data_IF_705496876296
#
_entry.id   IF_705496876296
#
_cell.length_a   1.000
_cell.length_b   1.000
_cell.length_c   1.000
_cell.angle_alpha   90.00
_cell.angle_beta   90.00
_cell.angle_gamma   90.00
#
_symmetry.space_group_name_H-M   'P 1'
#
loop_
_entity.id
_entity.type
_entity.pdbx_description
1 polymer ?
#
# COMPACT_ATOMS: atom_id res chain seq x y z
N UNK A 1 18.37 -23.95 14.76
CA UNK A 1 19.97 -23.65 15.59
C UNK A 1 21.03 -24.42 14.89
N UNK A 2 20.51 -25.46 14.98
CA UNK A 2 21.16 -26.63 14.19
C UNK A 2 21.78 -27.14 13.14
N UNK A 3 21.37 -25.92 12.12
CA UNK A 3 22.45 -25.89 10.67
C UNK A 3 23.36 -24.58 10.86
N UNK A 4 23.23 -24.03 11.51
CA UNK A 4 24.65 -23.06 11.56
C UNK A 4 25.24 -23.27 12.39
N UNK A 5 25.00 -24.43 13.70
CA UNK A 5 26.22 -25.48 13.90
C UNK A 5 27.03 -26.10 13.71
N UNK A 6 26.27 -27.25 12.85
CA UNK A 6 26.40 -28.58 12.25
C UNK A 6 27.65 -27.36 10.75
N UNK A 7 27.31 -26.52 10.17
CA UNK A 7 28.27 -25.86 9.41
C UNK A 7 29.07 -24.40 9.63
N UNK A 8 29.34 -24.44 10.42
CA UNK A 8 30.15 -23.14 11.28
C UNK A 8 31.58 -22.93 10.65
N UNK A 9 31.96 -24.27 10.52
CA UNK A 9 32.99 -24.00 9.40
C UNK A 9 33.36 -23.58 8.30
N UNK A 10 32.02 -23.90 7.46
CA UNK A 10 31.58 -23.44 5.84
C UNK A 10 31.27 -22.19 6.09
N UNK A 11 30.79 -21.60 6.88
CA UNK A 11 29.90 -20.06 7.23
C UNK A 11 31.32 -18.94 7.50
N UNK A 12 31.43 -18.18 6.07
CA UNK A 12 32.28 -17.25 5.85
C UNK A 12 31.91 -16.08 6.77
N UNK A 13 30.71 -15.85 6.48
CA UNK A 13 29.70 -14.78 7.60
C UNK A 13 28.48 -14.97 7.51
N UNK A 14 27.60 -14.03 8.23
CA UNK A 14 25.99 -14.06 8.55
C UNK A 14 25.90 -12.98 8.16
N UNK A 15 24.91 -12.86 7.15
CA UNK A 15 23.84 -11.49 6.63
C UNK A 15 22.83 -11.99 7.33
N UNK A 16 22.33 -10.54 7.94
CA UNK A 16 20.76 -10.21 8.27
C UNK A 16 20.17 -9.26 8.08
N UNK A 17 18.73 -9.75 7.52
CA UNK A 17 17.84 -8.49 6.67
C UNK A 17 16.26 -8.56 7.64
N UNK A 18 15.45 -7.70 6.85
CA UNK A 18 14.40 -8.33 7.22
C UNK A 18 13.62 -9.01 6.75
N UNK A 19 12.43 -9.64 7.09
CA UNK A 19 11.40 -10.35 6.07
C UNK A 19 10.88 -9.74 5.03
N UNK A 20 10.10 -8.75 5.58
CA UNK A 20 9.48 -7.69 5.57
C UNK A 20 9.58 -6.20 5.87
N UNK A 21 9.65 -4.96 5.13
CA UNK A 21 9.43 -3.54 5.65
C UNK A 21 8.23 -2.95 5.43
N UNK A 22 7.53 -2.52 5.81
CA UNK A 22 6.42 -1.79 5.63
C UNK A 22 6.59 -0.72 6.55
N UNK A 23 6.30 0.39 5.76
CA UNK A 23 6.20 2.00 5.73
C UNK A 23 4.63 1.91 6.07
N UNK A 24 4.24 2.98 6.66
CA UNK A 24 3.00 3.83 6.86
C UNK A 24 3.02 5.10 6.85
N UNK A 25 2.42 6.21 5.88
CA UNK A 25 2.18 7.11 5.81
C UNK A 25 0.36 7.69 5.99
N UNK A 26 0.61 8.61 7.06
CA UNK A 26 -0.68 9.01 7.76
C UNK A 26 -0.41 10.56 7.71
N UNK A 27 -1.61 11.27 7.63
CA UNK A 27 -1.86 12.73 7.33
C UNK A 27 -2.41 12.90 9.28
N UNK A 28 -1.17 12.81 10.29
CA UNK A 28 -1.00 12.43 11.39
C UNK A 28 -2.06 13.37 12.10
N UNK A 29 -1.81 14.95 11.78
CA UNK A 29 -2.61 16.32 12.69
C UNK A 29 -3.94 15.92 12.10
N UNK A 30 -4.90 14.99 11.28
CA UNK A 30 -6.14 15.02 11.36
C UNK A 30 -6.63 14.08 12.38
N UNK A 31 -5.61 13.35 12.95
CA UNK A 31 -5.72 12.41 14.33
C UNK A 31 -5.81 13.61 15.85
N UNK A 32 -5.03 14.50 15.77
CA UNK A 32 -5.07 15.50 16.94
C UNK A 32 -6.34 15.68 16.91
N UNK A 33 -7.14 16.54 18.34
CA UNK A 33 -8.62 16.62 19.16
C UNK A 33 -8.40 18.53 18.08
N UNK A 34 -9.99 18.49 17.20
CA UNK A 34 -10.13 19.73 16.89
C UNK A 34 -9.26 20.01 15.91
N UNK A 35 -8.36 19.71 15.25
CA UNK A 35 -7.66 19.76 14.03
C UNK A 35 -8.13 19.96 12.61
N UNK A 36 -9.30 18.64 12.21
CA UNK A 36 -9.96 18.50 11.23
C UNK A 36 -10.57 19.55 11.44
N UNK A 37 -11.50 19.57 12.65
CA UNK A 37 -12.77 20.82 12.23
C UNK A 37 -11.84 22.41 11.72
N UNK A 38 -10.82 22.33 12.65
CA UNK A 38 -10.10 23.78 12.10
C UNK A 38 -9.91 23.84 10.12
N UNK A 39 -9.50 22.63 10.01
CA UNK A 39 -9.42 22.36 8.34
C UNK A 39 -10.63 22.58 7.62
N UNK A 40 -11.66 22.24 7.93
CA UNK A 40 -12.73 22.12 7.81
C UNK A 40 -13.10 23.61 7.52
N UNK A 41 -13.16 24.06 8.65
CA UNK A 41 -13.39 25.65 9.01
C UNK A 41 -12.48 26.59 8.11
N UNK A 42 -11.78 26.23 7.47
CA UNK A 42 -10.22 26.93 7.12
C UNK A 42 -10.99 26.61 5.60
N UNK A 43 -10.77 25.63 4.84
CA UNK A 43 -11.60 25.46 3.50
C UNK A 43 -12.89 25.56 3.48
N UNK A 44 -13.67 25.90 4.26
CA UNK A 44 -15.04 26.46 4.00
C UNK A 44 -15.90 25.68 4.20
N UNK A 45 -15.60 24.49 4.61
CA UNK A 45 -16.21 22.93 4.32
C UNK A 45 -17.63 22.83 5.33
N UNK A 46 -18.88 22.96 5.51
CA UNK A 46 -19.64 22.44 5.86
C UNK A 46 -19.54 21.32 6.91
N UNK A 47 -19.58 20.69 8.34
CA UNK A 47 -19.13 19.27 8.43
C UNK A 47 -20.37 18.41 7.84
N UNK A 48 -21.71 18.79 7.55
CA UNK A 48 -22.85 18.40 6.83
C UNK A 48 -22.23 17.63 5.43
N UNK A 49 -21.47 18.78 4.45
CA UNK A 49 -20.68 18.49 3.05
C UNK A 49 -19.64 17.47 3.28
N UNK A 50 -18.96 17.69 4.32
CA UNK A 50 -17.68 16.04 4.57
C UNK A 50 -17.95 15.16 4.12
N UNK A 51 -18.87 14.84 3.82
CA UNK A 51 -18.86 13.02 3.14
C UNK A 51 -18.62 13.51 1.62
N UNK A 52 -19.24 14.77 1.03
CA UNK A 52 -19.13 14.82 -0.32
C UNK A 52 -17.57 15.39 -0.64
N UNK A 53 -17.45 16.53 0.26
CA UNK A 53 -15.65 16.54 0.00
C UNK A 53 -15.13 15.48 -0.13
N UNK A 54 -14.91 14.32 1.13
CA UNK A 54 -13.75 13.30 0.69
C UNK A 54 -14.67 12.00 -0.50
N UNK A 55 -15.72 12.53 -1.04
CA UNK A 55 -16.01 11.55 -2.31
C UNK A 55 -15.23 12.59 -3.22
N UNK A 56 -15.17 13.36 -3.80
CA UNK A 56 -14.59 14.43 -4.94
C UNK A 56 -13.06 13.57 -4.83
N UNK A 57 -12.51 14.06 -4.10
CA UNK A 57 -10.90 13.13 -3.53
C UNK A 57 -10.98 11.89 -3.99
N UNK A 58 -12.09 11.01 -3.58
CA UNK A 58 -11.75 9.31 -3.84
C UNK A 58 -12.11 9.52 -5.37
N UNK A 59 -12.75 10.11 -6.16
CA UNK A 59 -12.52 9.89 -7.44
C UNK A 59 -11.51 10.64 -8.06
N UNK A 60 -11.38 11.75 -7.51
CA UNK A 60 -9.86 12.38 -8.17
C UNK A 60 -8.44 10.95 -8.00
N UNK A 61 -8.56 10.33 -6.87
CA UNK A 61 -7.52 9.67 -6.79
C UNK A 61 -7.86 7.97 -7.64
N UNK A 62 -8.99 7.89 -7.85
CA UNK A 62 -9.68 6.50 -8.49
C UNK A 62 -8.70 6.92 -9.83
N UNK A 63 -9.42 8.04 -10.37
CA UNK A 63 -8.82 8.70 -11.90
C UNK A 63 -7.57 8.61 -12.19
N UNK A 64 -6.83 8.99 -10.83
CA UNK A 64 -5.54 9.32 -11.08
C UNK A 64 -4.72 7.64 -11.17
N UNK A 65 -5.54 6.57 -10.39
CA UNK A 65 -4.83 5.17 -10.81
C UNK A 65 -5.20 4.51 -11.43
N UNK A 66 -6.03 4.80 -11.91
CA UNK A 66 -6.52 4.45 -13.35
C UNK A 66 -5.60 4.63 -14.55
N UNK A 67 -5.51 6.01 -15.05
CA UNK A 67 -5.11 7.14 -15.74
C UNK A 67 -3.37 6.47 -15.61
N UNK A 68 -2.54 6.40 -13.86
CA UNK A 68 -1.46 5.83 -14.06
C UNK A 68 -1.18 4.29 -14.59
N UNK A 69 -2.07 3.73 -14.41
CA UNK A 69 -2.40 2.15 -15.50
C UNK A 69 -2.16 2.04 -16.86
N UNK A 70 -3.26 3.42 -17.21
CA UNK A 70 -3.31 3.25 -18.77
C UNK A 70 -2.08 4.11 -19.07
N UNK A 71 -1.05 4.83 -19.22
CA UNK A 71 0.09 5.27 -19.08
C UNK A 71 1.14 4.49 -19.22
N UNK A 72 0.87 3.68 -18.29
CA UNK A 72 2.26 2.41 -18.37
C UNK A 72 2.21 1.65 -19.27
N UNK A 73 0.61 1.31 -19.59
CA UNK A 73 0.52 0.16 -20.64
C UNK A 73 -0.24 -1.10 -19.69
N UNK A 74 -0.67 -0.75 -18.05
CA UNK A 74 -0.43 -1.88 -17.19
C UNK A 74 -2.06 -2.31 -16.60
N UNK A 75 -2.79 -3.01 -16.33
CA UNK A 75 -4.14 -3.07 -15.95
C UNK A 75 -4.63 -2.96 -15.06
N UNK A 76 -5.31 -2.22 -14.86
CA UNK A 76 -6.10 -1.77 -13.69
C UNK A 76 -7.78 -2.81 -13.30
N UNK A 77 -7.11 -3.35 -12.66
CA UNK A 77 -8.89 -4.67 -11.84
C UNK A 77 -9.06 -4.59 -10.88
N UNK A 78 -10.59 -4.68 -10.74
CA UNK A 78 -11.22 -4.59 -9.96
C UNK A 78 -11.12 -5.81 -9.13
N UNK A 79 -11.31 -6.21 -7.62
CA UNK A 79 -11.24 -7.75 -7.04
C UNK A 79 -11.95 -7.19 -6.26
N UNK A 80 -13.31 -8.37 -6.60
CA UNK A 80 -14.40 -8.63 -5.55
C UNK A 80 -14.24 -9.48 -4.75
N UNK A 81 -13.61 -10.27 -5.07
CA UNK A 81 -13.67 -11.23 -3.48
C UNK A 81 -12.05 -10.84 -2.69
N UNK A 82 -12.06 -10.89 -1.11
CA UNK A 82 -10.97 -11.29 -0.12
C UNK A 82 -10.19 -12.48 -0.40
N UNK A 83 -10.68 -13.94 -1.12
CA UNK A 83 -9.97 -14.79 -1.30
C UNK A 83 -8.94 -14.83 -2.60
N UNK A 84 -9.00 -13.57 -3.60
CA UNK A 84 -7.91 -13.14 -4.28
C UNK A 84 -6.80 -12.64 -3.79
N UNK A 85 -5.60 -13.56 -4.10
CA UNK A 85 -4.61 -12.62 -3.35
C UNK A 85 -3.64 -12.34 -4.25
N UNK A 86 -3.69 -10.69 -3.85
CA UNK A 86 -3.30 -9.68 -4.54
C UNK A 86 -2.35 -9.74 -4.95
N UNK A 87 -1.12 -10.53 -4.40
CA UNK A 87 0.27 -10.14 -4.08
C UNK A 87 0.46 -11.97 -5.85
N UNK A 88 -0.20 -12.87 -5.28
CA UNK A 88 0.03 -13.54 -6.86
C UNK A 88 -0.96 -12.84 -7.83
N UNK A 89 -1.66 -12.48 -7.95
CA UNK A 89 -2.53 -11.68 -9.43
C UNK A 89 -1.53 -10.92 -10.13
N UNK A 90 -0.64 -9.83 -9.17
CA UNK A 90 0.35 -9.56 -9.65
C UNK A 90 1.74 -9.66 -9.49
N UNK A 91 2.10 -11.21 -9.38
CA UNK A 91 3.37 -11.66 -9.73
C UNK A 91 2.65 -12.57 -11.22
N UNK A 92 1.38 -13.56 -11.09
CA UNK A 92 1.27 -13.82 -12.03
C UNK A 92 1.39 -13.01 -13.58
N UNK A 93 1.09 -12.21 -13.56
CA UNK A 93 0.64 -10.42 -14.56
C UNK A 93 2.43 -10.08 -14.44
N UNK A 94 3.34 -10.25 -13.44
CA UNK A 94 4.80 -9.76 -13.88
C UNK A 94 5.26 -11.06 -14.50
N UNK A 95 5.13 -12.38 -14.22
CA UNK A 95 5.84 -13.31 -14.92
C UNK A 95 5.16 -13.60 -16.47
N UNK A 96 4.06 -13.23 -16.49
CA UNK A 96 3.04 -13.64 -17.79
C UNK A 96 3.54 -12.68 -19.24
N UNK A 97 3.76 -11.46 -18.46
CA UNK A 97 4.31 -10.26 -19.15
C UNK A 97 6.05 -10.18 -19.26
N UNK A 98 6.59 -10.60 -18.48
CA UNK A 98 8.12 -10.70 -18.26
C UNK A 98 8.79 -9.04 -17.95
N UNK A 99 7.79 -8.31 -16.94
CA UNK A 99 8.14 -7.60 -16.77
C UNK A 99 9.13 -7.59 -15.65
N UNK A 100 10.44 -6.71 -15.80
CA UNK A 100 11.60 -6.55 -15.07
C UNK A 100 11.67 -5.42 -14.48
N UNK A 101 11.03 -4.15 -14.62
CA UNK A 101 10.95 -3.55 -14.36
C UNK A 101 9.77 -2.44 -14.19
N UNK A 102 9.29 -1.33 -12.88
CA UNK A 102 8.16 -0.37 -13.45
C UNK A 102 7.31 -0.96 -12.63
N UNK A 103 5.84 -0.28 -13.13
CA UNK A 103 4.74 -0.82 -12.73
C UNK A 103 3.98 -1.95 -13.40
N UNK A 104 3.88 -2.68 -12.88
CA UNK A 104 3.44 -4.10 -13.41
C UNK A 104 1.51 -4.23 -13.20
N UNK A 105 1.03 -3.57 -12.10
CA UNK A 105 -0.65 -3.57 -12.54
C UNK A 105 -1.14 -2.60 -11.11
N UNK A 106 -2.47 -2.09 -11.59
CA UNK A 106 -2.62 -1.53 -10.36
C UNK A 106 -4.16 -2.25 -10.03
N UNK A 107 -4.40 -2.83 -8.28
CA UNK A 107 -5.54 -3.44 -8.51
C UNK A 107 -6.41 -2.47 -7.63
N UNK A 108 -7.39 -3.00 -7.12
CA UNK A 108 -8.69 -1.78 -6.57
C UNK A 108 -9.62 -3.43 -5.48
N UNK A 109 -9.51 -2.84 -4.61
CA UNK A 109 -10.65 -3.68 -3.55
C UNK A 109 -11.57 -3.11 -2.92
N UNK A 110 -12.66 -3.27 -1.89
CA UNK A 110 -12.90 -2.95 -0.79
C UNK A 110 -12.27 -3.11 0.63
N UNK A 111 -11.69 -2.83 1.10
CA UNK A 111 -11.63 -3.18 2.54
C UNK A 111 -11.92 -2.15 3.68
N UNK A 112 -12.16 -2.93 4.75
CA UNK A 112 -12.20 -2.30 6.29
C UNK A 112 -11.40 -1.27 6.81
N UNK A 113 -11.42 0.06 6.78
CA UNK A 113 -10.67 1.23 7.11
C UNK A 113 -10.91 1.91 8.24
N UNK A 114 -10.25 2.32 9.25
CA UNK A 114 -10.47 3.36 9.84
C UNK A 114 -10.46 4.68 9.38
N UNK A 115 -11.74 5.24 9.36
CA UNK A 115 -11.61 6.88 8.31
C UNK A 115 -12.81 7.91 8.90
N UNK A 116 -12.72 9.00 8.62
CA UNK A 116 -13.11 9.83 9.07
C UNK A 116 -14.52 9.88 8.42
N UNK A 117 -15.74 9.91 9.42
CA UNK A 117 -17.32 10.59 8.86
C UNK A 117 -18.59 11.17 9.33
N UNK A 118 -19.33 11.59 8.91
CA UNK A 118 -20.35 11.97 9.57
C UNK A 118 -21.41 11.63 10.85
N UNK A 119 -21.54 12.15 11.59
CA UNK A 119 -22.05 11.19 12.96
C UNK A 119 -22.83 12.45 13.30
N UNK A 120 -24.62 12.35 13.33
CA UNK A 120 -25.14 13.34 14.33
C UNK A 120 -25.27 13.80 15.77
N UNK A 121 -24.94 14.48 16.24
CA UNK A 121 -25.03 14.59 17.43
C UNK A 121 -26.74 15.25 18.01
N UNK A 122 -27.14 14.09 19.02
CA UNK A 122 -28.19 14.04 19.39
C UNK A 122 -28.44 15.10 20.23
N UNK A 123 -27.76 15.65 21.03
CA UNK A 123 -27.86 16.98 21.51
C UNK A 123 -28.40 18.28 20.90
N UNK A 124 -27.12 18.48 19.99
CA UNK A 124 -27.05 19.75 19.46
C UNK A 124 -27.85 20.01 17.81
N UNK A 125 -28.27 18.33 17.66
CA UNK A 125 -28.93 18.47 16.35
C UNK A 125 -27.94 18.39 14.81
N UNK A 126 -26.86 19.03 15.55
CA UNK A 126 -25.79 19.38 14.46
C UNK A 126 -25.02 18.13 13.71
N UNK A 127 -24.00 18.25 12.74
CA UNK A 127 -23.70 17.18 12.14
C UNK A 127 -21.88 17.03 12.72
N UNK A 128 -21.16 16.00 13.40
CA UNK A 128 -19.78 15.90 13.43
C UNK A 128 -18.82 14.97 12.88
N UNK A 129 -17.82 15.35 12.61
CA UNK A 129 -16.97 14.33 11.88
C UNK A 129 -15.79 13.60 12.98
N UNK A 130 -16.25 12.68 12.76
CA UNK A 130 -15.55 11.49 13.71
C UNK A 130 -14.74 10.56 13.14
N UNK A 131 -13.34 9.82 13.54
CA UNK A 131 -13.14 8.63 13.19
C UNK A 131 -14.19 7.30 13.36
N UNK A 132 -14.83 6.51 12.67
CA UNK A 132 -15.22 5.08 12.35
C UNK A 132 -15.03 4.79 11.58
N UNK A 133 -15.23 3.17 11.85
CA UNK A 133 -14.68 2.18 11.15
C UNK A 133 -15.53 2.17 10.16
N UNK A 134 -14.97 1.85 9.06
CA UNK A 134 -15.94 1.51 7.26
C UNK A 134 -15.27 0.81 6.55
N UNK A 135 -16.42 0.39 5.60
CA UNK A 135 -15.60 0.04 4.13
C UNK A 135 -15.10 1.43 3.18
N UNK A 136 -14.22 1.15 2.79
CA UNK A 136 -13.95 1.92 1.09
C UNK A 136 -12.53 1.54 0.57
N UNK A 137 -12.65 1.89 -0.90
CA UNK A 137 -11.70 1.11 -1.91
C UNK A 137 -10.37 1.36 -1.59
N UNK A 138 -9.87 0.59 -1.76
CA UNK A 138 -8.06 0.41 -1.67
C UNK A 138 -7.50 -0.09 -3.28
N UNK A 139 -6.64 1.09 -3.14
CA UNK A 139 -5.96 1.09 -4.57
C UNK A 139 -4.20 0.00 -4.29
N UNK A 140 -3.69 -0.49 -5.22
CA UNK A 140 -2.89 -1.76 -4.61
C UNK A 140 -1.62 -1.17 -6.32
N UNK A 141 -0.92 -0.39 -6.09
CA UNK A 141 0.11 -0.14 -7.26
C UNK A 141 1.63 -1.29 -6.77
N UNK A 142 1.70 -2.32 -8.13
CA UNK A 142 2.76 -3.07 -7.43
C UNK A 142 2.99 -2.94 -8.70
N UNK A 143 4.93 -2.98 -8.59
CA UNK A 143 6.09 -2.56 -8.74
C UNK A 143 6.84 -3.66 -8.74
N UNK A 144 7.79 -3.44 -9.58
CA UNK A 144 9.31 -4.47 -10.03
C UNK A 144 10.12 -2.77 -9.78
N UNK A 145 10.90 -2.54 -8.41
CA UNK A 145 11.49 -1.49 -8.22
C UNK A 145 12.73 -1.64 -8.84
N UNK A 146 13.90 -1.11 -9.41
CA UNK A 146 15.23 -1.34 -9.55
C UNK A 146 15.98 -1.97 -8.04
N UNK A 147 15.69 -1.04 -7.65
CA UNK A 147 16.34 -1.86 -6.61
C UNK A 147 15.35 -2.38 -5.14
N UNK A 148 14.77 -2.03 -4.89
CA UNK A 148 13.66 -2.80 -4.05
C UNK A 148 13.13 -4.13 -4.48
N UNK A 149 12.94 -4.28 -5.93
CA UNK A 149 12.24 -5.49 -6.35
C UNK A 149 10.75 -5.32 -6.41
N UNK A 150 10.17 -6.50 -6.21
CA UNK A 150 8.71 -6.71 -6.05
C UNK A 150 8.00 -5.77 -4.60
N UNK A 151 7.57 -5.15 -4.92
CA UNK A 151 7.41 -3.92 -4.04
C UNK A 151 5.35 -3.57 -4.17
N UNK A 152 5.18 -3.19 -3.34
CA UNK A 152 3.73 -2.20 -3.52
C UNK A 152 3.43 -1.31 -2.54
N UNK A 153 2.07 -0.19 -3.13
CA UNK A 153 1.88 0.95 -2.63
C UNK A 153 0.20 0.54 -2.59
N UNK A 154 0.27 0.74 -0.94
CA UNK A 154 -1.47 0.17 -0.95
C UNK A 154 -2.08 2.01 -0.69
N UNK A 155 -3.47 2.15 -1.00
CA UNK A 155 -3.58 3.59 -0.74
C UNK A 155 -4.86 3.69 -0.59
N UNK A 156 -5.64 4.25 0.86
CA UNK A 156 -6.72 4.12 0.83
C UNK A 156 -7.31 5.43 0.31
N UNK A 157 -8.13 5.27 -0.80
CA UNK A 157 -8.98 6.56 -1.49
C UNK A 157 -9.94 7.12 -0.34
N UNK A 158 -10.35 7.26 0.87
CA UNK A 158 -11.02 8.15 1.76
C UNK A 158 -10.08 8.72 2.54
N UNK A 159 -10.76 9.54 3.07
CA UNK A 159 -9.98 10.81 3.88
C UNK A 159 -9.50 10.12 5.40
N UNK A 160 -8.46 9.98 5.75
CA UNK A 160 -7.43 10.67 5.39
C UNK A 160 -6.41 10.38 4.42
N UNK A 161 -6.40 9.09 3.55
CA UNK A 161 -5.92 8.58 2.49
C UNK A 161 -4.52 7.96 3.09
N UNK A 162 -4.75 7.33 4.05
CA UNK A 162 -3.69 6.12 4.51
C UNK A 162 -2.78 5.36 3.40
N UNK A 163 -1.70 5.34 2.89
CA UNK A 163 -0.51 5.23 2.35
C UNK A 163 0.07 3.84 2.79
N UNK A 164 0.50 3.25 2.71
CA UNK A 164 1.12 1.95 2.90
C UNK A 164 1.91 1.49 1.49
N UNK A 165 3.38 1.65 1.98
CA UNK A 165 4.75 1.01 1.43
C UNK A 165 4.76 -0.35 1.79
N UNK A 166 5.08 -1.87 1.35
CA UNK A 166 5.80 -2.87 1.11
C UNK A 166 6.74 -3.41 0.18
N UNK A 167 7.96 -3.33 0.95
CA UNK A 167 9.18 -3.75 0.41
C UNK A 167 9.93 -5.12 0.72
N UNK A 168 9.89 -5.88 0.01
CA UNK A 168 10.60 -7.27 0.48
C UNK A 168 12.01 -7.56 0.69
N UNK A 169 12.67 -7.13 2.13
CA UNK A 169 13.85 -7.28 2.92
C UNK A 169 14.85 -7.96 1.88
N UNK A 170 14.25 -8.94 1.58
CA UNK A 170 15.16 -10.53 1.28
C UNK A 170 15.62 -10.22 -0.69
N UNK A 171 14.72 -9.75 -1.29
CA UNK A 171 15.30 -9.43 -2.45
C UNK A 171 15.66 -7.88 -2.31
N UNK A 172 15.53 -7.25 -1.49
CA UNK A 172 16.46 -6.12 -1.63
C UNK A 172 17.70 -6.32 -1.26
N UNK A 173 17.97 -7.42 -0.44
CA UNK A 173 19.32 -7.48 0.18
C UNK A 173 20.03 -8.40 -0.82
N UNK A 174 19.24 -9.45 -2.09
CA UNK A 174 19.72 -10.04 -2.95
C UNK A 174 20.08 -8.98 -3.76
N UNK A 175 19.53 -7.49 -3.96
CA UNK A 175 19.99 -6.89 -5.58
C UNK A 175 21.21 -6.52 -4.73
N UNK A 176 21.41 -5.48 -3.56
CA UNK A 176 22.55 -5.39 -2.54
C UNK A 176 23.82 -6.14 -3.60
N UNK A 177 23.65 -7.59 -3.12
CA UNK A 177 25.14 -8.33 -3.35
C UNK A 177 25.08 -8.43 -4.27
N UNK A 178 23.88 -8.48 -5.61
CA UNK A 178 24.28 -8.56 -6.97
C UNK A 178 24.95 -7.63 -7.69
N UNK A 179 24.69 -6.01 -7.32
CA UNK A 179 25.84 -5.05 -7.62
C UNK A 179 26.97 -5.11 -6.87
N UNK A 180 27.29 -5.46 -6.15
CA UNK A 180 28.47 -6.12 -5.09
C UNK A 180 29.31 -6.58 -5.83
N UNK A 181 28.90 -7.41 -6.71
CA UNK A 181 29.34 -8.32 -6.92
C UNK A 181 29.46 -10.13 -7.00
N UNK A 182 28.85 -9.70 -5.62
CA UNK A 182 28.75 -11.33 -4.59
C UNK A 182 27.73 -12.28 -5.40
N UNK A 183 28.16 -13.22 -6.21
CA UNK A 183 27.49 -14.14 -7.04
C UNK A 183 26.81 -15.06 -5.66
N UNK A 184 25.48 -15.34 -5.89
CA UNK A 184 24.38 -15.97 -4.89
C UNK A 184 24.02 -16.74 -5.46
N UNK A 185 23.76 -17.65 -5.09
CA UNK A 185 22.66 -18.73 -5.64
C UNK A 185 21.26 -18.70 -4.66
N UNK A 186 20.33 -17.95 -4.91
CA UNK A 186 19.13 -17.57 -4.70
C UNK A 186 18.16 -18.54 -5.38
N UNK A 187 18.12 -19.68 -4.62
CA UNK A 187 16.37 -20.41 -4.53
C UNK A 187 15.58 -19.03 -4.23
N UNK A 188 14.90 -18.17 -4.77
CA UNK A 188 14.06 -17.46 -4.45
C UNK A 188 12.83 -18.22 -4.71
N UNK A 189 12.29 -19.58 -3.42
CA UNK A 189 11.53 -19.77 -3.24
C UNK A 189 10.27 -18.91 -3.30
N UNK A 190 10.10 -18.90 -4.29
CA UNK A 190 8.28 -18.65 -4.69
C UNK A 190 7.79 -19.91 -5.05
N UNK A 191 7.34 -20.24 -4.19
CA UNK A 191 6.85 -22.08 -3.59
C UNK A 191 5.53 -21.59 -4.15
N UNK A 192 5.34 -22.64 -5.33
CA UNK A 192 4.62 -22.67 -5.92
C UNK A 192 2.91 -23.24 -4.85
#
# INVERSE_FOLDING_TARGET
>A
MEIINQFSEKIKGMLSTFDRLVFKGTLRCFYRKNTLDYFLFEKKILKKNFSTFAKNYTKEIVKHGIDLARKSGRPYIYLESYKESKEEKAKQIMSSENIEEGLICVLSCVESCSAFGTKKNKKTGHQDVVPKLRKCLHLYFYYVDPQFGFMYVRLQTWFPFQIQLYINGREYLARQLDQAGINRRCQVLYSH
#
